data_IF_815374253842
#
_entry.id   IF_815374253842
#
_cell.length_a   1.000
_cell.length_b   1.000
_cell.length_c   1.000
_cell.angle_alpha   90.00
_cell.angle_beta   90.00
_cell.angle_gamma   90.00
#
_symmetry.space_group_name_H-M   'P 1'
#
loop_
_entity.id
_entity.type
_entity.pdbx_description
1 polymer ?
#
# COMPACT_ATOMS: atom_id res chain seq x y z
N UNK A 1 -22.91 -4.04 -12.97
CA UNK A 1 -21.74 -4.32 -12.17
C UNK A 1 -20.77 -3.29 -12.30
N UNK A 2 -19.93 -2.80 -11.33
CA UNK A 2 -18.93 -1.95 -11.70
C UNK A 2 -17.44 -2.77 -12.12
N UNK A 3 -17.61 -2.14 -13.40
CA UNK A 3 -16.24 -3.43 -14.34
C UNK A 3 -15.29 -2.08 -14.20
N UNK A 4 -14.81 -1.42 -13.43
CA UNK A 4 -13.11 -0.84 -13.11
C UNK A 4 -12.27 -1.82 -12.80
N UNK A 5 -11.35 -1.69 -13.30
CA UNK A 5 -9.86 -2.44 -12.61
C UNK A 5 -9.24 -1.61 -12.26
N UNK A 6 -8.34 -2.55 -11.38
CA UNK A 6 -6.89 -1.35 -10.78
C UNK A 6 -6.30 -0.58 -11.57
N UNK A 7 -6.23 -1.19 -12.94
CA UNK A 7 -4.73 -0.60 -14.19
C UNK A 7 -5.91 1.09 -14.26
N UNK A 8 -6.68 0.43 -14.92
CA UNK A 8 -7.84 1.66 -15.07
C UNK A 8 -7.80 2.97 -14.59
N UNK A 9 -7.64 2.51 -13.00
CA UNK A 9 -7.70 3.58 -11.94
C UNK A 9 -6.92 4.05 -11.59
N UNK A 10 -5.62 3.41 -11.89
CA UNK A 10 -4.15 3.79 -11.56
C UNK A 10 -3.89 4.97 -12.61
N UNK A 11 -4.24 4.62 -14.06
CA UNK A 11 -4.16 5.26 -15.16
C UNK A 11 -4.75 6.49 -15.47
N UNK A 12 -5.78 6.21 -14.83
CA UNK A 12 -6.79 7.51 -15.31
C UNK A 12 -6.88 8.39 -14.89
N UNK A 13 -7.37 8.70 -13.77
CA UNK A 13 -7.69 10.13 -12.58
C UNK A 13 -6.28 10.27 -11.97
N UNK A 14 -5.14 11.50 -11.96
CA UNK A 14 -4.29 12.00 -11.14
C UNK A 14 -4.65 12.94 -10.25
N UNK A 15 -4.25 12.91 -9.20
CA UNK A 15 -3.82 11.43 -8.42
C UNK A 15 -5.21 10.57 -8.39
N UNK A 16 -5.04 9.09 -8.42
CA UNK A 16 -5.81 8.16 -8.84
C UNK A 16 -6.27 7.89 -6.81
N UNK A 17 -7.78 7.98 -6.74
CA UNK A 17 -8.58 7.40 -5.47
C UNK A 17 -7.58 6.58 -5.19
N UNK A 18 -7.27 7.00 -3.62
CA UNK A 18 -6.52 5.78 -2.86
C UNK A 18 -7.39 4.68 -2.38
N UNK A 19 -8.44 4.77 -2.26
CA UNK A 19 -9.49 3.53 -0.98
C UNK A 19 -9.78 2.42 -2.50
N UNK A 20 -10.19 3.66 -3.39
CA UNK A 20 -10.80 3.03 -4.30
C UNK A 20 -9.97 2.16 -5.58
N UNK A 21 -8.38 2.42 -5.48
CA UNK A 21 -7.36 1.76 -6.03
C UNK A 21 -7.19 0.45 -4.99
N UNK A 22 -7.00 0.67 -3.75
CA UNK A 22 -6.68 -0.33 -3.00
C UNK A 22 -7.61 -1.62 -2.79
N UNK A 23 -9.10 -0.84 -3.43
CA UNK A 23 -10.22 -1.81 -2.62
C UNK A 23 -9.74 -2.79 -4.45
N UNK A 24 -9.78 -2.01 -5.26
CA UNK A 24 -9.47 -3.07 -6.30
C UNK A 24 -8.46 -4.48 -6.83
N UNK A 25 -7.35 -3.82 -6.32
CA UNK A 25 -6.10 -5.00 -5.87
C UNK A 25 -7.04 -5.84 -4.68
N UNK A 26 -7.26 -5.69 -4.26
CA UNK A 26 -7.71 -6.49 -3.05
C UNK A 26 -8.70 -7.57 -3.82
N UNK A 27 -10.07 -6.85 -4.28
CA UNK A 27 -10.68 -8.15 -5.42
C UNK A 27 -9.77 -8.64 -6.26
N UNK A 28 -8.70 -8.37 -7.55
CA UNK A 28 -7.95 -8.87 -8.32
C UNK A 28 -7.25 -9.81 -7.90
N UNK A 29 -6.34 -9.50 -6.42
CA UNK A 29 -5.67 -10.48 -5.43
C UNK A 29 -6.27 -11.62 -4.65
N UNK A 30 -7.07 -11.36 -3.86
CA UNK A 30 -7.55 -11.72 -2.98
C UNK A 30 -9.22 -12.17 -2.86
N UNK A 31 -10.07 -11.42 -3.35
CA UNK A 31 -11.53 -11.38 -3.03
C UNK A 31 -12.23 -10.94 -4.18
N UNK A 32 -12.19 -11.81 -5.36
CA UNK A 32 -13.19 -11.74 -6.52
C UNK A 32 -14.49 -11.29 -6.52
N UNK A 33 -15.47 -11.40 -5.56
CA UNK A 33 -16.80 -11.10 -5.38
C UNK A 33 -16.60 -9.62 -4.73
N UNK A 34 -15.39 -9.27 -4.02
CA UNK A 34 -15.34 -7.83 -3.23
C UNK A 34 -15.87 -6.63 -4.55
N UNK A 35 -17.48 -5.83 -3.78
CA UNK A 35 -17.92 -4.90 -4.05
C UNK A 35 -17.26 -3.50 -3.93
N UNK A 36 -16.17 -2.70 -4.29
CA UNK A 36 -15.98 -1.35 -4.01
C UNK A 36 -16.75 -0.32 -3.03
N UNK A 37 -17.80 -0.29 -4.05
CA UNK A 37 -18.48 0.78 -3.49
C UNK A 37 -18.98 0.62 -2.36
N UNK A 38 -19.50 -0.69 -1.62
CA UNK A 38 -19.50 -1.01 -0.61
C UNK A 38 -18.49 -0.47 0.96
N UNK A 39 -17.31 -0.31 0.02
CA UNK A 39 -16.75 -0.07 1.29
C UNK A 39 -16.41 1.73 1.06
N UNK A 40 -16.33 2.30 -0.14
CA UNK A 40 -16.29 3.72 -0.35
C UNK A 40 -17.66 4.27 0.59
N UNK A 41 -18.48 3.96 0.30
CA UNK A 41 -19.74 4.09 0.97
C UNK A 41 -19.71 4.45 2.60
N UNK A 42 -19.48 2.77 2.85
CA UNK A 42 -18.61 2.86 4.16
C UNK A 42 -17.47 4.14 4.47
N UNK A 43 -16.62 4.55 4.05
CA UNK A 43 -16.15 5.63 4.09
C UNK A 43 -16.61 7.11 4.03
N UNK A 44 -18.17 7.13 3.20
CA UNK A 44 -18.74 8.59 3.17
C UNK A 44 -19.35 8.60 4.31
N UNK A 45 -19.99 7.34 4.91
CA UNK A 45 -20.72 7.46 6.25
C UNK A 45 -20.07 7.91 7.75
N UNK A 46 -18.59 7.66 7.28
CA UNK A 46 -17.95 7.44 8.40
C UNK A 46 -18.20 9.16 8.47
N UNK A 47 -17.19 9.84 7.24
CA UNK A 47 -17.06 11.16 7.20
C UNK A 47 -18.75 11.80 7.88
N UNK A 48 -19.21 11.72 6.99
CA UNK A 48 -21.22 12.19 7.52
C UNK A 48 -21.22 12.41 9.17
N UNK A 49 -20.88 11.17 9.73
CA UNK A 49 -21.11 11.02 11.26
C UNK A 49 -20.08 11.75 11.75
N UNK A 50 -18.97 12.13 11.44
CA UNK A 50 -18.18 13.02 11.71
C UNK A 50 -18.12 14.80 11.64
N UNK A 51 -18.73 14.81 10.21
CA UNK A 51 -19.53 16.06 10.07
C UNK A 51 -20.79 16.88 11.15
N UNK A 52 -21.69 15.62 11.53
CA UNK A 52 -22.70 15.59 12.43
C UNK A 52 -22.15 16.29 13.68
N UNK A 53 -20.88 15.51 14.18
CA UNK A 53 -20.67 15.86 15.48
C UNK A 53 -20.08 17.49 15.44
N UNK A 54 -19.56 17.62 14.06
CA UNK A 54 -18.70 18.94 14.07
C UNK A 54 -19.91 20.34 14.01
N UNK A 55 -19.67 21.84 14.63
CA UNK A 55 -19.88 22.45 14.51
C UNK A 55 -19.83 23.30 13.27
N UNK A 56 -20.06 24.04 12.26
CA UNK A 56 -19.61 24.56 11.44
C UNK A 56 -18.77 25.91 11.74
N UNK A 57 -18.51 26.22 12.67
CA UNK A 57 -17.50 27.14 13.20
C UNK A 57 -16.45 26.62 14.04
N UNK A 58 -16.31 24.95 13.96
CA UNK A 58 -15.51 24.55 14.60
C UNK A 58 -14.20 24.86 13.99
N UNK A 59 -12.62 24.92 14.81
CA UNK A 59 -11.37 25.06 13.77
C UNK A 59 -10.62 23.37 13.52
N UNK A 60 -10.22 23.67 12.56
CA UNK A 60 -9.49 22.55 11.86
C UNK A 60 -8.91 21.34 13.11
N UNK A 61 -8.65 21.91 14.01
CA UNK A 61 -8.10 20.92 14.91
C UNK A 61 -9.33 20.59 15.80
N UNK A 62 -10.32 21.13 16.31
CA UNK A 62 -11.76 20.57 16.79
C UNK A 62 -11.76 19.58 15.76
N UNK A 63 -12.33 19.86 14.68
CA UNK A 63 -12.53 18.80 13.77
C UNK A 63 -11.69 17.30 13.58
N UNK A 64 -10.21 17.72 13.45
CA UNK A 64 -9.37 16.55 13.45
C UNK A 64 -9.35 15.45 14.62
N UNK A 65 -9.23 16.68 15.80
CA UNK A 65 -9.73 15.54 17.19
C UNK A 65 -11.24 14.70 16.91
N UNK A 66 -12.20 15.41 16.88
CA UNK A 66 -13.36 14.30 16.21
C UNK A 66 -13.20 13.69 15.40
N UNK A 67 -12.24 13.36 14.35
CA UNK A 67 -12.20 13.01 13.54
C UNK A 67 -11.38 11.38 14.30
N UNK A 68 -10.24 11.97 14.79
CA UNK A 68 -9.72 10.83 15.04
C UNK A 68 -9.91 9.95 16.19
N UNK A 69 -11.11 10.88 17.10
CA UNK A 69 -11.65 10.78 18.34
C UNK A 69 -12.92 9.36 18.07
N UNK A 70 -13.54 9.94 16.68
CA UNK A 70 -14.85 8.63 15.83
C UNK A 70 -13.33 7.79 15.43
N UNK A 71 -12.66 7.34 14.19
CA UNK A 71 -12.13 6.15 14.32
C UNK A 71 -11.54 5.57 15.08
N UNK A 72 -10.63 5.89 15.70
CA UNK A 72 -9.83 4.84 16.56
C UNK A 72 -10.93 4.46 18.42
N UNK A 73 -12.28 5.17 18.56
CA UNK A 73 -12.50 4.93 19.72
C UNK A 73 -13.96 4.20 19.13
N UNK A 74 -14.61 5.17 18.86
CA UNK A 74 -16.49 4.79 18.11
C UNK A 74 -16.30 3.11 16.69
N UNK A 75 -15.66 3.63 16.45
CA UNK A 75 -15.05 2.66 14.74
C UNK A 75 -14.21 1.52 15.09
N UNK A 76 -13.08 2.15 16.30
CA UNK A 76 -12.45 0.71 16.98
C UNK A 76 -11.29 0.29 16.18
N UNK A 77 -10.98 1.42 14.90
CA UNK A 77 -9.24 1.06 14.42
C UNK A 77 -8.36 0.39 15.18
N UNK A 78 -7.41 0.10 15.01
CA UNK A 78 -6.46 -0.19 15.90
C UNK A 78 -5.08 -1.11 14.98
N UNK A 79 -4.07 -0.83 14.83
CA UNK A 79 -2.80 -1.53 14.83
C UNK A 79 -3.27 -3.00 15.34
N UNK A 80 -3.17 -4.35 14.14
CA UNK A 80 -2.86 -5.36 14.43
C UNK A 80 -1.30 -6.12 14.93
N UNK A 81 -0.96 -5.95 16.21
CA UNK A 81 0.36 -6.05 16.79
C UNK A 81 0.48 -8.15 16.97
N UNK A 82 -0.73 -8.50 17.19
CA UNK A 82 -0.72 -9.78 17.58
C UNK A 82 -0.41 -10.62 16.25
N UNK A 83 -0.95 -10.19 15.08
CA UNK A 83 -0.60 -11.28 13.73
C UNK A 83 -0.37 -10.39 13.18
N UNK A 84 0.59 -9.01 13.17
CA UNK A 84 1.26 -8.03 12.44
C UNK A 84 1.86 -9.25 10.33
N UNK A 85 2.26 -9.77 10.39
CA UNK A 85 1.59 -10.67 9.27
C UNK A 85 1.10 -11.19 8.63
N UNK A 86 -0.41 -10.55 9.24
CA UNK A 86 -1.74 -11.38 8.35
C UNK A 86 -1.76 -10.31 7.25
N UNK A 87 -1.80 -11.09 5.91
CA UNK A 87 -2.00 -10.18 4.66
C UNK A 87 -3.67 -9.31 4.59
N UNK A 88 -4.30 -9.99 5.78
CA UNK A 88 -5.21 -9.17 5.69
C UNK A 88 -5.75 -7.24 6.63
N UNK A 89 -4.30 -7.79 7.19
CA UNK A 89 -4.42 -6.47 7.81
C UNK A 89 -3.55 -5.24 6.44
N UNK A 90 -3.47 -5.65 4.87
CA UNK A 90 -3.17 -4.51 4.40
C UNK A 90 -3.97 -4.48 3.31
N UNK A 91 -5.33 -5.46 3.26
CA UNK A 91 -6.40 -5.09 2.25
C UNK A 91 -7.59 -4.86 3.05
N UNK A 92 -7.67 -3.21 2.22
CA UNK A 92 -8.70 -1.83 2.79
C UNK A 92 -10.16 -2.50 3.43
N UNK A 93 -10.54 -3.38 2.42
CA UNK A 93 -11.68 -4.42 2.83
C UNK A 93 -11.99 -4.74 4.40
N UNK A 94 -11.00 -5.55 4.13
CA UNK A 94 -10.69 -6.22 6.09
C UNK A 94 -10.03 -5.39 6.76
N UNK A 95 -9.66 -4.59 6.60
CA UNK A 95 -9.22 -3.32 7.92
C UNK A 95 -10.05 -2.64 8.18
N UNK A 96 -11.50 -2.15 6.90
CA UNK A 96 -12.94 -1.72 7.34
C UNK A 96 -13.58 -2.62 7.93
N UNK A 97 -13.64 -4.12 7.72
CA UNK A 97 -14.34 -4.85 8.73
C UNK A 97 -14.07 -5.01 9.59
N UNK A 98 -12.73 -5.33 10.00
CA UNK A 98 -12.12 -5.75 11.09
C UNK A 98 -12.12 -4.65 12.32
N UNK A 99 -11.42 -3.52 11.43
CA UNK A 99 -11.05 -2.40 12.70
C UNK A 99 -9.29 -2.68 12.62
N UNK A 100 -9.08 -3.77 12.15
CA UNK A 100 -7.52 -4.30 12.12
C UNK A 100 -6.59 -4.01 11.09
N UNK A 101 -5.53 -3.66 11.02
CA UNK A 101 -4.60 -3.12 9.42
C UNK A 101 -3.27 -2.91 10.51
N UNK A 102 -2.10 -2.47 8.79
CA UNK A 102 -1.07 -1.90 9.12
C UNK A 102 -1.04 -0.62 9.83
N UNK A 103 0.26 0.35 9.66
CA UNK A 103 0.25 1.72 10.11
C UNK A 103 -0.23 2.26 8.66
N UNK A 104 0.31 1.55 7.44
CA UNK A 104 0.34 2.00 5.90
C UNK A 104 -1.26 2.45 5.94
N UNK A 105 -2.14 1.15 6.02
CA UNK A 105 -3.41 0.75 5.50
C UNK A 105 -4.15 1.39 6.64
N UNK A 106 -3.50 1.55 7.84
CA UNK A 106 -4.94 2.81 8.66
C UNK A 106 -4.92 4.18 8.59
N UNK A 107 -3.54 4.52 8.00
CA UNK A 107 -3.66 5.65 7.24
C UNK A 107 -4.43 5.90 5.94
N UNK A 108 -4.34 5.15 5.29
CA UNK A 108 -5.07 5.61 4.18
C UNK A 108 -6.40 5.63 4.83
N UNK A 109 -7.53 5.14 5.60
CA UNK A 109 -8.57 5.12 5.99
C UNK A 109 -8.38 6.58 6.34
N UNK A 110 -7.83 6.78 7.38
CA UNK A 110 -7.38 8.14 7.69
C UNK A 110 -7.47 9.04 6.71
N UNK A 111 -6.92 9.52 5.46
CA UNK A 111 -6.76 10.30 4.72
C UNK A 111 -8.25 9.99 3.99
N UNK A 112 -8.52 8.95 3.56
CA UNK A 112 -9.55 8.91 3.21
C UNK A 112 -11.25 9.86 3.71
N UNK A 113 -11.11 9.61 4.89
CA UNK A 113 -12.53 10.32 5.39
C UNK A 113 -11.92 11.49 5.97
N UNK A 114 -10.71 11.94 6.40
CA UNK A 114 -10.11 13.47 6.14
C UNK A 114 -10.21 13.78 5.15
N UNK A 115 -10.60 14.14 3.59
CA UNK A 115 -10.28 14.23 2.67
C UNK A 115 -11.82 14.81 2.39
N UNK A 116 -13.05 13.61 2.54
CA UNK A 116 -14.25 14.00 2.66
C UNK A 116 -14.66 15.18 3.36
N UNK A 117 -13.59 15.13 4.85
CA UNK A 117 -14.37 16.40 5.49
C UNK A 117 -13.26 17.38 5.10
N UNK A 118 -12.77 17.52 4.17
CA UNK A 118 -12.46 18.99 3.62
C UNK A 118 -10.50 19.20 4.24
N UNK A 119 -10.21 18.07 5.39
CA UNK A 119 -9.45 18.18 6.01
C UNK A 119 -7.96 17.84 4.94
N UNK A 120 -6.95 19.05 5.11
CA UNK A 120 -6.02 18.66 4.18
C UNK A 120 -4.38 17.56 4.96
N UNK A 121 -5.15 16.01 4.86
CA UNK A 121 -4.26 14.81 5.25
C UNK A 121 -3.68 14.14 4.50
N UNK A 122 -2.21 13.66 4.89
CA UNK A 122 -1.29 13.23 4.08
C UNK A 122 -0.59 12.24 4.33
N UNK A 123 0.18 11.05 3.53
CA UNK A 123 1.01 10.22 4.02
C UNK A 123 2.91 10.34 4.21
N UNK A 124 2.95 10.25 5.72
CA UNK A 124 4.28 10.28 5.68
C UNK A 124 5.30 9.07 6.11
N UNK A 125 6.02 8.96 5.11
CA UNK A 125 6.60 7.27 4.89
C UNK A 125 7.87 7.64 5.55
N UNK A 126 7.74 6.51 7.02
CA UNK A 126 8.80 6.60 7.79
C UNK A 126 9.64 5.07 7.28
N UNK A 127 10.56 5.04 7.69
CA UNK A 127 11.52 3.73 7.79
C UNK A 127 10.70 2.60 8.64
N UNK A 128 10.26 1.54 8.20
CA UNK A 128 9.65 0.59 9.01
C UNK A 128 8.20 1.11 9.45
N UNK A 129 7.70 2.02 9.27
CA UNK A 129 6.69 2.93 9.89
C UNK A 129 5.56 3.52 8.71
N UNK A 130 4.72 4.06 8.93
CA UNK A 130 3.63 5.22 8.38
C UNK A 130 2.85 5.73 9.16
N UNK A 131 2.78 7.38 9.05
CA UNK A 131 1.99 7.94 10.05
C UNK A 131 1.49 9.09 8.70
N UNK A 132 0.18 9.66 9.45
CA UNK A 132 -0.52 11.25 9.05
C UNK A 132 0.00 12.20 9.17
N UNK A 133 -0.06 13.31 8.41
CA UNK A 133 0.78 14.50 8.34
C UNK A 133 -0.78 15.07 7.96
N UNK A 134 -1.26 16.11 9.16
CA UNK A 134 -2.27 16.90 8.57
C UNK A 134 -1.87 18.74 8.63
N UNK A 135 -1.97 19.28 7.52
CA UNK A 135 -1.57 20.60 7.53
C UNK A 135 -2.95 21.50 8.56
N UNK A 136 -2.75 22.40 9.46
CA UNK A 136 -3.13 23.55 10.54
C UNK A 136 -2.66 24.72 9.70
N UNK A 137 -3.12 25.98 9.48
CA UNK A 137 -2.63 27.47 9.47
C UNK A 137 -1.74 27.53 9.53
N UNK A 138 -0.97 27.32 10.63
CA UNK A 138 0.47 27.45 10.80
C UNK A 138 1.43 26.19 11.26
N UNK A 139 1.24 25.09 11.25
CA UNK A 139 1.75 24.33 12.07
C UNK A 139 1.24 22.48 11.61
N UNK A 140 2.29 22.10 11.39
CA UNK A 140 2.21 20.46 11.04
C UNK A 140 1.77 19.47 12.41
N UNK A 141 0.46 18.88 12.27
CA UNK A 141 0.10 18.16 13.00
C UNK A 141 0.34 16.62 12.47
N UNK A 142 0.98 15.21 12.97
CA UNK A 142 1.36 14.37 12.64
C UNK A 142 0.76 13.43 13.83
N UNK A 143 -0.09 12.48 12.76
CA UNK A 143 -0.69 11.68 14.18
C UNK A 143 -0.46 9.85 13.46
N UNK A 144 -0.28 9.37 14.27
CA UNK A 144 -0.22 7.54 14.17
C UNK A 144 -1.05 7.18 14.34
N UNK A 145 -1.75 6.52 13.37
CA UNK A 145 -2.81 5.65 12.83
C UNK A 145 -3.15 4.14 13.68
N UNK A 146 -1.47 3.77 13.66
CA UNK A 146 -1.32 2.37 14.27
C UNK A 146 -1.62 2.56 15.57
N UNK A 147 -1.15 3.48 15.80
CA UNK A 147 -1.24 3.71 17.85
C UNK A 147 -2.56 4.16 18.23
N UNK A 148 -3.53 4.70 17.51
CA UNK A 148 -5.04 5.44 18.07
C UNK A 148 -5.00 6.26 17.35
N UNK A 149 -4.14 6.98 16.52
CA UNK A 149 -4.09 8.88 16.26
C UNK A 149 -3.59 8.93 17.22
N UNK A 150 -2.85 8.85 18.49
CA UNK A 150 -1.40 9.96 18.83
C UNK A 150 -1.00 11.06 17.89
N UNK A 151 -0.68 12.12 18.44
CA UNK A 151 0.04 13.27 18.26
C UNK A 151 1.93 12.18 18.13
N UNK A 152 2.51 12.97 16.89
CA UNK A 152 3.78 12.75 16.63
C UNK A 152 4.93 13.49 16.53
N UNK A 153 5.42 13.55 17.56
CA UNK A 153 6.56 14.90 17.53
C UNK A 153 7.86 14.23 16.40
N UNK A 154 8.52 15.18 15.82
CA UNK A 154 9.62 15.20 14.95
C UNK A 154 10.57 13.82 15.55
N UNK A 155 10.95 14.05 17.32
CA UNK A 155 11.21 13.25 17.79
C UNK A 155 11.25 11.79 17.90
N UNK A 156 9.98 11.50 18.15
CA UNK A 156 9.30 10.59 18.48
C UNK A 156 8.73 9.58 16.50
N UNK A 157 9.05 10.24 15.95
CA UNK A 157 8.85 10.00 14.37
C UNK A 157 10.78 9.32 14.20
N UNK A 158 11.98 9.77 14.36
CA UNK A 158 13.00 9.38 14.58
C UNK A 158 13.17 7.93 15.26
N UNK A 159 12.21 8.18 16.59
CA UNK A 159 12.44 6.84 17.01
C UNK A 159 11.52 5.95 16.81
N UNK A 160 10.58 5.93 16.22
CA UNK A 160 9.93 4.82 15.99
C UNK A 160 10.63 4.01 14.06
N UNK A 161 11.15 5.50 13.36
CA UNK A 161 12.39 4.63 12.46
C UNK A 161 13.02 3.95 12.45
N UNK A 162 13.65 4.12 14.05
CA UNK A 162 14.97 3.52 14.78
C UNK A 162 14.36 1.88 15.19
N UNK A 163 13.43 2.16 15.89
CA UNK A 163 12.85 0.95 16.33
C UNK A 163 12.17 0.15 15.61
N UNK A 164 11.60 0.58 14.29
CA UNK A 164 10.66 -0.78 13.89
C UNK A 164 11.55 -1.05 11.88
N UNK A 165 12.63 0.01 11.81
CA UNK A 165 13.64 -0.12 10.54
C UNK A 165 15.09 -1.09 11.24
N UNK A 166 15.59 -0.40 12.33
CA UNK A 166 16.72 -0.51 12.80
C UNK A 166 17.38 0.75 12.10
N UNK A 167 17.15 1.64 11.30
CA UNK A 167 17.91 3.18 11.03
C UNK A 167 18.70 3.84 11.85
N UNK A 168 19.84 3.82 11.71
CA UNK A 168 20.46 4.66 12.96
C UNK A 168 20.98 5.67 12.40
N UNK A 169 20.59 6.35 11.29
CA UNK A 169 21.26 7.38 10.62
C UNK A 169 19.99 8.72 11.30
N UNK A 170 20.12 10.49 10.91
CA UNK A 170 19.47 11.44 11.20
C UNK A 170 18.81 11.24 10.83
N UNK A 171 17.22 12.02 11.32
CA UNK A 171 16.45 12.32 11.14
C UNK A 171 16.28 13.09 9.24
N UNK A 172 15.65 12.58 8.12
CA UNK A 172 15.40 13.27 7.53
C UNK A 172 14.58 14.02 6.90
N UNK A 173 14.51 15.40 6.92
CA UNK A 173 13.44 15.92 6.75
C UNK A 173 11.95 16.11 5.30
N UNK A 174 12.60 14.90 4.35
CA UNK A 174 12.53 14.35 3.14
C UNK A 174 11.50 13.55 3.92
N UNK A 175 12.00 12.80 4.64
CA UNK A 175 10.82 12.35 5.49
C UNK A 175 8.67 13.05 5.56
N UNK A 176 9.42 14.14 5.91
CA UNK A 176 7.69 14.82 6.06
C UNK A 176 6.69 15.17 5.10
N UNK A 177 7.16 14.80 3.79
CA UNK A 177 7.11 15.17 2.09
C UNK A 177 5.54 14.58 1.77
N UNK A 178 4.63 14.60 1.66
CA UNK A 178 3.78 14.51 1.47
C UNK A 178 3.72 12.95 0.18
N UNK A 179 3.34 11.68 0.53
CA UNK A 179 3.99 10.55 -0.34
C UNK A 179 3.01 10.33 -1.42
N UNK A 180 3.58 10.58 -2.55
CA UNK A 180 2.35 9.82 -3.38
C UNK A 180 1.53 8.90 -3.58
N UNK A 181 -0.18 9.16 -3.91
CA UNK A 181 -0.76 7.73 -3.52
C UNK A 181 -0.42 6.56 -4.59
N UNK A 182 0.18 6.71 -5.63
CA UNK A 182 0.75 5.49 -6.63
C UNK A 182 2.03 5.20 -5.77
N UNK A 183 2.66 6.29 -4.78
CA UNK A 183 3.84 5.36 -3.96
C UNK A 183 3.12 4.90 -2.65
N UNK A 184 2.20 4.92 -2.07
CA UNK A 184 1.51 4.39 -0.78
C UNK A 184 0.64 3.26 -1.27
N UNK A 185 -0.04 3.07 -2.34
CA UNK A 185 -0.77 1.73 -3.30
C UNK A 185 0.71 0.51 -3.24
N UNK A 186 2.00 1.36 -4.22
CA UNK A 186 3.36 0.41 -4.17
C UNK A 186 3.60 -0.05 -2.57
N UNK A 187 3.66 0.60 -1.59
CA UNK A 187 4.32 0.32 -0.47
C UNK A 187 3.40 -0.91 0.34
N UNK A 188 1.81 -1.25 -0.06
CA UNK A 188 1.00 -1.55 0.68
C UNK A 188 0.82 -3.01 -0.18
N UNK A 189 1.05 -2.98 -1.79
CA UNK A 189 1.41 -3.81 -2.11
C UNK A 189 3.04 -4.51 -1.80
N UNK A 190 4.00 -4.14 -1.43
CA UNK A 190 5.24 -4.47 -0.96
C UNK A 190 5.30 -5.35 0.10
N UNK A 191 3.92 -4.96 1.06
CA UNK A 191 3.98 -5.31 2.17
C UNK A 191 3.26 -7.22 2.35
N UNK A 192 1.84 -6.73 1.29
CA UNK A 192 1.32 -8.43 0.77
C UNK A 192 2.53 -8.90 0.01
N UNK A 193 3.43 -8.49 -0.58
CA UNK A 193 4.66 -8.80 -1.36
C UNK A 193 5.81 -10.07 -0.14
N UNK A 194 6.01 -9.47 0.35
CA UNK A 194 6.86 -9.62 2.12
C UNK A 194 5.84 -11.18 2.86
N UNK A 195 4.76 -10.68 2.61
CA UNK A 195 4.11 -11.79 3.39
C UNK A 195 3.73 -13.00 2.71
N UNK A 196 3.48 -12.70 1.40
CA UNK A 196 3.13 -14.07 0.65
C UNK A 196 4.48 -14.91 0.26
N UNK A 197 5.57 -14.15 -0.10
CA UNK A 197 6.40 -14.86 -0.07
C UNK A 197 7.24 -15.24 1.55
N UNK A 198 6.92 -15.11 2.18
CA UNK A 198 6.95 -15.76 3.51
C UNK A 198 5.86 -16.99 3.86
N UNK A 199 4.88 -16.68 3.48
CA UNK A 199 3.97 -17.97 3.09
C UNK A 199 4.45 -18.79 1.96
N UNK A 200 5.21 -18.72 1.27
CA UNK A 200 5.64 -19.54 -0.45
C UNK A 200 4.36 -19.36 -0.78
N UNK A 201 3.10 -18.56 -0.87
CA UNK A 201 2.11 -18.61 -1.92
C UNK A 201 2.43 -17.48 -3.30
N UNK A 202 3.12 -18.38 -3.93
CA UNK A 202 3.66 -17.88 -5.03
C UNK A 202 2.32 -17.39 -6.10
N UNK A 203 1.31 -18.03 -6.39
CA UNK A 203 0.53 -17.69 -7.11
C UNK A 203 -0.03 -16.10 -6.63
N UNK A 204 -0.49 -15.97 -5.26
CA UNK A 204 -0.38 -14.64 -4.95
C UNK A 204 0.55 -13.36 -5.00
N UNK A 205 1.73 -14.40 -4.76
CA UNK A 205 2.90 -13.09 -4.86
C UNK A 205 3.02 -12.28 -6.05
N UNK A 206 2.56 -13.72 -7.34
CA UNK A 206 2.88 -13.26 -8.73
C UNK A 206 1.67 -12.21 -9.47
N UNK A 207 0.26 -12.11 -9.05
CA UNK A 207 -0.64 -11.21 -8.82
C UNK A 207 -0.18 -9.45 -8.06
N UNK A 208 0.51 -9.74 -6.93
CA UNK A 208 0.52 -8.69 -6.15
C UNK A 208 2.19 -7.85 -7.57
N UNK A 209 2.83 -9.15 -7.31
CA UNK A 209 4.14 -8.23 -8.62
C UNK A 209 3.69 -7.90 -9.84
N UNK A 210 2.44 -8.33 -10.68
CA UNK A 210 1.69 -7.64 -11.73
C UNK A 210 0.98 -6.57 -11.58
N UNK A 211 0.64 -6.43 -10.25
CA UNK A 211 0.17 -4.71 -9.84
C UNK A 211 1.52 -4.00 -9.55
N UNK A 212 2.29 -4.38 -9.10
CA UNK A 212 3.65 -3.17 -8.85
C UNK A 212 4.09 -3.27 -10.03
N UNK A 213 4.38 -4.50 -10.91
CA UNK A 213 4.80 -3.37 -12.80
C UNK A 213 3.34 -2.83 -13.40
N UNK A 214 2.33 -2.03 -12.50
CA UNK A 214 1.19 -1.30 -13.53
C UNK A 214 1.63 0.10 -12.77
N UNK A 215 2.33 -0.01 -11.46
CA UNK A 215 2.17 1.51 -10.85
C UNK A 215 3.96 2.06 -10.68
N UNK A 216 5.15 0.75 -11.36
CA UNK A 216 6.13 1.03 -11.23
C UNK A 216 6.72 0.51 -12.99
N UNK A 217 6.39 0.64 -13.80
CA UNK A 217 6.43 0.23 -14.73
C UNK A 217 8.31 0.44 -15.25
N UNK A 218 8.86 1.41 -15.13
CA UNK A 218 9.90 1.82 -14.94
C UNK A 218 11.39 0.40 -13.96
N UNK A 219 10.68 -0.05 -12.82
CA UNK A 219 11.28 -0.99 -12.03
C UNK A 219 11.40 -2.50 -12.53
N UNK A 220 12.49 -2.47 -13.28
CA UNK A 220 13.68 -4.24 -13.95
C UNK A 220 12.94 -5.16 -13.12
N UNK A 221 13.21 -4.63 -11.64
CA UNK A 221 12.97 -5.79 -10.99
C UNK A 221 11.99 -6.35 -10.75
N UNK A 222 10.91 -6.01 -10.85
CA UNK A 222 9.18 -6.50 -11.19
C UNK A 222 9.34 -7.45 -12.09
N UNK A 223 9.49 -6.79 -13.54
CA UNK A 223 10.05 -7.51 -14.27
C UNK A 223 10.56 -9.16 -14.36
N UNK A 224 12.02 -8.73 -13.76
CA UNK A 224 12.71 -9.85 -13.38
C UNK A 224 11.44 -10.95 -12.16
N UNK A 225 11.20 -10.31 -11.27
CA UNK A 225 10.47 -11.33 -10.70
C UNK A 225 9.50 -12.14 -11.08
N UNK A 226 8.67 -11.20 -11.87
CA UNK A 226 7.82 -11.63 -12.82
C UNK A 226 7.93 -12.94 -13.80
N UNK A 227 8.95 -12.67 -14.20
CA UNK A 227 9.52 -14.05 -15.07
C UNK A 227 10.45 -15.32 -14.45
N UNK A 228 10.58 -15.12 -12.74
CA UNK A 228 11.19 -16.10 -12.41
C UNK A 228 10.01 -16.81 -11.86
N UNK A 229 8.63 -16.08 -11.25
CA UNK A 229 7.55 -16.90 -10.36
C UNK A 229 6.81 -17.89 -12.21
N UNK A 230 6.64 -17.03 -13.33
CA UNK A 230 6.04 -17.46 -14.28
C UNK A 230 7.24 -18.96 -14.27
N UNK A 231 8.28 -19.04 -14.33
CA UNK A 231 9.31 -20.06 -14.79
C UNK A 231 8.95 -21.25 -13.47
N UNK A 232 9.23 -20.67 -12.06
CA UNK A 232 8.56 -21.72 -11.02
C UNK A 232 6.97 -22.43 -11.43
N UNK A 233 6.00 -21.50 -12.32
CA UNK A 233 4.79 -22.11 -12.39
C UNK A 233 4.86 -22.81 -13.57
N UNK A 234 5.93 -23.08 -14.27
CA UNK A 234 6.25 -23.99 -15.44
C UNK A 234 5.99 -22.74 -16.40
N UNK A 235 5.31 -21.72 -16.46
CA UNK A 235 4.89 -20.73 -17.66
C UNK A 235 5.90 -20.86 -18.44
N UNK A 236 6.67 -21.44 -19.16
CA UNK A 236 8.13 -21.21 -19.61
C UNK A 236 7.96 -19.59 -20.58
N UNK A 237 7.16 -20.01 -21.91
CA UNK A 237 6.58 -18.63 -22.57
C UNK A 237 6.85 -17.09 -22.24
N UNK A 238 6.20 -17.23 -20.89
CA UNK A 238 6.30 -15.72 -20.37
C UNK A 238 7.01 -15.99 -19.24
N UNK A 239 8.06 -17.13 -18.99
CA UNK A 239 9.38 -16.53 -17.88
C UNK A 239 10.67 -15.96 -19.03
N UNK A 240 10.57 -17.09 -19.95
CA UNK A 240 11.50 -16.60 -20.86
C UNK A 240 11.28 -15.32 -21.37
N UNK A 241 10.45 -14.46 -21.95
CA UNK A 241 9.87 -13.43 -22.32
C UNK A 241 9.87 -12.34 -21.45
N UNK A 242 10.20 -12.90 -20.41
CA UNK A 242 9.46 -11.61 -18.96
C UNK A 242 11.36 -11.68 -18.78
N UNK A 243 11.90 -12.42 -18.15
CA UNK A 243 13.74 -12.71 -18.37
C UNK A 243 14.39 -11.74 -19.42
N UNK A 244 14.13 -12.09 -20.99
CA UNK A 244 14.84 -11.48 -22.05
C UNK A 244 14.56 -9.92 -21.62
N UNK A 245 13.06 -9.19 -21.33
CA UNK A 245 12.99 -8.32 -21.30
C UNK A 245 13.86 -7.22 -20.13
N UNK A 246 14.23 -8.69 -19.11
CA UNK A 246 14.77 -7.78 -17.79
C UNK A 246 16.32 -7.58 -18.50
N UNK A 247 16.67 -8.61 -19.26
CA UNK A 247 18.33 -8.60 -19.54
C UNK A 247 18.63 -7.50 -20.91
N UNK A 248 17.45 -6.89 -21.39
CA UNK A 248 17.35 -6.16 -22.15
C UNK A 248 17.51 -4.62 -21.44
N UNK A 249 16.83 -4.59 -20.23
CA UNK A 249 16.82 -3.26 -19.57
C UNK A 249 18.13 -3.29 -18.51
N UNK A 250 18.01 -4.27 -18.34
CA UNK A 250 20.02 -4.56 -17.33
C UNK A 250 20.51 -5.34 -17.53
N UNK A 251 21.25 -5.37 -18.74
CA UNK A 251 22.35 -6.34 -19.56
C UNK A 251 23.32 -6.55 -18.39
N UNK A 252 24.11 -5.44 -17.50
CA UNK A 252 25.01 -5.52 -17.09
C UNK A 252 24.74 -5.58 -15.02
N UNK A 253 23.34 -6.09 -14.99
CA UNK A 253 23.09 -6.22 -13.54
C UNK A 253 23.51 -7.21 -12.70
N UNK A 254 24.07 -7.41 -11.31
CA UNK A 254 24.43 -7.94 -10.53
C UNK A 254 24.38 -9.68 -10.86
N UNK A 255 23.00 -9.71 -10.55
CA UNK A 255 22.29 -10.69 -11.27
C UNK A 255 21.99 -11.57 -12.37
N UNK A 256 22.06 -10.37 -13.59
CA UNK A 256 22.23 -10.20 -14.94
C UNK A 256 23.17 -12.34 -15.53
N UNK A 257 23.97 -12.05 -14.78
CA UNK A 257 24.47 -13.91 -15.16
C UNK A 257 23.51 -14.92 -14.34
N UNK A 258 23.09 -15.03 -13.31
CA UNK A 258 22.14 -15.71 -12.77
C UNK A 258 20.74 -15.69 -13.61
N UNK A 259 20.61 -14.74 -13.97
CA UNK A 259 18.95 -14.71 -14.88
C UNK A 259 19.47 -15.65 -16.28
N UNK A 260 20.27 -15.61 -16.92
CA UNK A 260 20.35 -15.71 -18.10
C UNK A 260 21.04 -17.16 -18.30
N UNK A 261 21.40 -18.13 -17.10
CA UNK A 261 21.46 -19.65 -16.94
C UNK A 261 20.16 -19.88 -17.00
N UNK A 262 19.17 -18.88 -16.28
CA UNK A 262 18.20 -19.78 -15.62
C UNK A 262 17.11 -19.61 -17.33
N UNK A 263 17.27 -18.21 -17.93
CA UNK A 263 16.76 -18.12 -19.26
C UNK A 263 17.20 -19.05 -20.44
N UNK A 264 18.57 -19.69 -20.21
CA UNK A 264 19.17 -21.18 -20.89
C UNK A 264 18.47 -22.33 -20.50
N UNK A 265 18.26 -22.35 -19.03
CA UNK A 265 17.59 -23.84 -18.78
C UNK A 265 16.23 -23.85 -18.88
N UNK A 266 15.62 -22.66 -19.03
CA UNK A 266 13.87 -22.64 -19.97
C UNK A 266 14.20 -23.00 -20.89
N UNK A 267 15.09 -22.64 -21.94
CA UNK A 267 15.19 -22.34 -23.71
C UNK A 267 15.25 -24.47 -23.89
N UNK A 268 15.92 -24.72 -23.10
CA UNK A 268 16.63 -26.22 -23.15
C UNK A 268 15.32 -27.30 -22.77
N UNK A 269 14.60 -26.47 -21.80
CA UNK A 269 13.58 -27.47 -21.68
C UNK A 269 12.48 -27.52 -22.74
N UNK A 270 12.61 -26.08 -23.44
CA UNK A 270 11.78 -26.06 -25.05
C UNK A 270 12.07 -27.03 -26.08
N UNK A 271 13.07 -27.28 -25.69
CA UNK A 271 13.98 -27.85 -27.25
C UNK A 271 13.63 -29.64 -27.14
N UNK A 272 13.34 -30.21 -25.42
CA UNK A 272 13.18 -31.13 -25.29
C UNK A 272 11.34 -31.30 -25.17
N UNK A 273 10.32 -30.74 -24.99
CA UNK A 273 8.98 -30.55 -25.23
C UNK A 273 8.49 -30.49 -26.85
N UNK A 274 9.32 -30.22 -27.90
CA UNK A 274 8.70 -29.96 -29.17
C UNK A 274 9.69 -31.15 -30.02
#
# INVERSE_FOLDING_TARGET
>A
MDRSNFRDEVRGPNPPSLARAALLFAREIAYPDLRPSIYLEQLDDWADAVQRRSAPADSTLTRLNTLTGFLFNDVGLRGNRDQYTDPRNSYLNEVISRGLGLPISLSVIFIEVAGRLGLQAYGIGLPGHFVVGVGLESELVMLDPFNGGVKVTLEEAAQLAQTTSGYTGPFQSEWLNPMPSSAILARMLLNLRGVYIQREDWPATLAVVGHLRILQPHAAEHVRDAGLLHFRNGELRQAAHLLEQYLIREPDAPDSAAIRQTLDAILNQFAILN
#
